data_IF_176163082679
#
_entry.id   IF_176163082679
#
_cell.length_a   1.000
_cell.length_b   1.000
_cell.length_c   1.000
_cell.angle_alpha   90.00
_cell.angle_beta   90.00
_cell.angle_gamma   90.00
#
_symmetry.space_group_name_H-M   'P 1'
#
loop_
_entity.id
_entity.type
_entity.pdbx_description
1 polymer ?
#
# COMPACT_ATOMS: atom_id res chain seq x y z
N UNK A 1 -1.43 -12.39 3.72
CA UNK A 1 -2.40 -12.27 4.62
C UNK A 1 -2.28 -11.16 5.76
N UNK A 2 -3.23 -11.16 5.91
CA UNK A 2 -3.41 -9.63 7.45
C UNK A 2 -3.79 -10.71 8.29
N UNK A 3 -2.36 -10.90 9.31
CA UNK A 3 -1.98 -11.55 11.16
C UNK A 3 -2.05 -12.63 10.79
N UNK A 4 -3.44 -13.41 11.53
CA UNK A 4 -3.48 -14.86 10.98
C UNK A 4 -4.35 -15.19 9.71
N UNK A 5 -4.96 -14.06 9.26
CA UNK A 5 -5.79 -14.12 7.85
C UNK A 5 -4.85 -14.82 6.55
N UNK A 6 -4.88 -15.68 5.92
CA UNK A 6 -4.59 -16.13 4.86
C UNK A 6 -5.02 -16.89 3.62
N UNK A 7 -4.75 -15.65 2.37
CA UNK A 7 -5.49 -15.60 1.38
C UNK A 7 -4.92 -14.10 0.28
N UNK A 8 -5.34 -14.16 -0.82
CA UNK A 8 -5.11 -12.96 -2.02
C UNK A 8 -6.10 -11.68 -1.64
N UNK A 9 -7.61 -12.44 -0.81
CA UNK A 9 -8.55 -11.63 -0.38
C UNK A 9 -7.90 -10.61 0.54
N UNK A 10 -7.02 -10.90 0.99
CA UNK A 10 -6.55 -10.41 2.39
C UNK A 10 -5.19 -9.46 2.30
N UNK A 11 -5.32 -8.88 0.83
CA UNK A 11 -4.28 -8.47 0.23
C UNK A 11 -4.12 -6.94 0.63
N UNK A 12 -2.98 -5.93 1.32
CA UNK A 12 -3.33 -4.62 1.32
C UNK A 12 -3.19 -4.24 -0.64
N UNK A 13 -4.74 -3.07 -0.09
CA UNK A 13 -4.52 -2.37 -1.65
C UNK A 13 -4.96 -1.17 -1.41
N UNK A 14 -4.51 0.12 -2.39
CA UNK A 14 -5.26 1.04 -2.17
C UNK A 14 -5.77 1.43 -3.59
N UNK A 15 -6.98 2.02 -3.52
CA UNK A 15 -7.58 2.20 -4.70
C UNK A 15 -7.83 3.69 -5.41
N UNK A 16 -7.01 4.07 -6.07
CA UNK A 16 -7.25 5.74 -6.35
C UNK A 16 -8.21 6.13 -7.50
N UNK A 17 -8.54 7.21 -6.91
CA UNK A 17 -9.52 7.48 -8.19
C UNK A 17 -8.67 8.63 -9.30
N UNK A 18 -7.74 9.04 -9.46
CA UNK A 18 -6.86 9.76 -10.19
C UNK A 18 -5.52 10.15 -9.69
N UNK A 19 -4.48 10.13 -10.66
CA UNK A 19 -2.89 9.84 -10.47
C UNK A 19 -2.66 11.02 -9.52
N UNK A 20 -3.55 11.95 -8.97
CA UNK A 20 -2.84 12.59 -7.80
C UNK A 20 -3.04 12.23 -6.31
N UNK A 21 -4.13 11.25 -6.50
CA UNK A 21 -4.08 10.49 -5.18
C UNK A 21 -3.21 9.24 -5.41
N UNK A 22 -3.21 9.03 -6.51
CA UNK A 22 -1.45 7.99 -6.62
C UNK A 22 -0.66 8.16 -6.26
N UNK A 23 -0.17 10.06 -6.51
CA UNK A 23 1.40 9.96 -6.44
C UNK A 23 1.48 10.17 -4.83
N UNK A 24 0.25 10.56 -4.22
CA UNK A 24 0.25 11.16 -3.01
C UNK A 24 0.00 9.84 -2.12
N UNK A 25 0.13 8.58 -2.25
CA UNK A 25 -0.10 7.28 -1.55
C UNK A 25 1.43 6.76 -2.13
N UNK A 26 1.82 7.23 -2.96
CA UNK A 26 3.50 6.16 -3.58
C UNK A 26 4.30 7.10 -2.51
N UNK A 27 3.96 8.49 -2.69
CA UNK A 27 5.36 9.37 -2.00
C UNK A 27 5.10 9.39 -0.25
N UNK A 28 4.45 9.17 0.14
CA UNK A 28 3.65 8.62 1.96
C UNK A 28 4.46 7.38 1.81
N UNK A 29 4.12 6.34 0.83
CA UNK A 29 5.13 4.80 1.12
C UNK A 29 6.44 5.11 0.68
N UNK A 30 6.95 5.78 0.07
CA UNK A 30 8.65 5.95 0.09
C UNK A 30 8.84 7.13 1.28
N UNK A 31 8.22 8.14 1.94
CA UNK A 31 8.53 8.69 3.08
C UNK A 31 8.72 7.28 4.27
N UNK A 32 7.59 6.95 4.40
CA UNK A 32 7.64 5.73 5.69
C UNK A 32 8.69 4.90 5.05
N UNK A 33 9.32 4.57 4.64
CA UNK A 33 10.06 3.42 4.03
C UNK A 33 11.36 3.75 4.12
N UNK A 34 11.76 5.32 3.33
CA UNK A 34 12.92 5.68 4.15
C UNK A 34 13.23 6.00 5.30
N UNK A 35 12.48 6.36 6.18
CA UNK A 35 12.32 6.57 7.99
C UNK A 35 12.76 5.46 8.48
N UNK A 36 12.35 3.82 8.13
CA UNK A 36 12.28 2.63 7.86
C UNK A 36 11.58 2.40 9.49
N UNK A 37 10.18 2.82 9.36
CA UNK A 37 9.29 3.20 10.40
C UNK A 37 8.87 1.78 10.22
N UNK A 38 8.60 1.00 9.53
CA UNK A 38 8.22 -0.60 9.45
C UNK A 38 9.11 -1.35 9.14
N UNK A 39 9.63 -2.80 9.69
CA UNK A 39 10.54 -3.66 9.99
C UNK A 39 10.59 -4.52 8.59
N UNK A 40 9.62 -4.62 8.21
CA UNK A 40 9.25 -5.21 6.85
C UNK A 40 8.75 -3.75 5.97
N UNK A 41 9.18 -4.55 4.88
CA UNK A 41 9.03 -3.56 3.05
C UNK A 41 7.28 -3.33 3.05
N UNK A 42 6.73 -2.23 2.84
CA UNK A 42 5.54 -1.82 2.52
C UNK A 42 4.47 -2.60 1.15
N UNK A 43 4.07 -3.77 1.09
CA UNK A 43 4.04 -4.44 0.14
C UNK A 43 2.39 -4.23 -0.74
N UNK A 44 1.81 -2.80 -0.39
CA UNK A 44 0.38 -2.58 -0.69
C UNK A 44 0.67 -1.81 -2.17
N UNK A 45 -0.96 -2.57 -2.87
CA UNK A 45 -0.83 -2.50 -4.15
C UNK A 45 -1.68 -1.03 -4.88
N UNK A 46 -1.12 -0.28 -5.23
CA UNK A 46 -1.98 0.66 -6.03
C UNK A 46 -2.96 0.00 -7.37
N UNK A 47 -4.09 0.23 -7.18
CA UNK A 47 -5.03 -0.25 -8.00
C UNK A 47 -6.05 0.77 -8.25
N UNK A 48 -6.70 0.88 -9.70
CA UNK A 48 -7.65 1.91 -9.55
C UNK A 48 -9.00 0.92 -9.36
N UNK A 49 -10.39 1.43 -9.26
CA UNK A 49 -11.52 1.02 -8.74
C UNK A 49 -12.35 0.44 -9.82
N UNK A 50 -12.83 -0.98 -9.59
CA UNK A 50 -13.15 -1.69 -10.47
C UNK A 50 -14.66 -1.07 -11.24
#
# INVERSE_FOLDING_TARGET
RQGADVGTQYRSIILYKDEGQRAIAEEMIRELTNEGIYKEPIVTRMEPPA
#
